data_IF_762240524688
#
_entry.id   IF_762240524688
#
_cell.length_a   1.000
_cell.length_b   1.000
_cell.length_c   1.000
_cell.angle_alpha   90.00
_cell.angle_beta   90.00
_cell.angle_gamma   90.00
#
_symmetry.space_group_name_H-M   'P 1'
#
loop_
_entity.id
_entity.type
_entity.pdbx_description
1 polymer ?
#
# COMPACT_ATOMS: atom_id res chain seq x y z
N UNK A 1 -26.82 -28.72 -49.28
CA UNK A 1 -25.63 -28.66 -48.41
C UNK A 1 -24.71 -28.22 -49.50
N UNK A 2 -23.63 -27.06 -48.62
CA UNK A 2 -22.41 -26.70 -49.58
C UNK A 2 -21.60 -27.46 -50.03
N UNK A 3 -21.30 -27.61 -51.68
CA UNK A 3 -20.35 -28.45 -52.01
C UNK A 3 -18.98 -28.55 -51.60
N UNK A 4 -18.24 -29.98 -51.92
CA UNK A 4 -17.07 -29.48 -51.28
C UNK A 4 -15.97 -29.19 -51.64
N UNK A 5 -16.16 -28.73 -52.93
CA UNK A 5 -15.64 -27.22 -53.40
C UNK A 5 -15.38 -26.27 -53.32
N UNK A 6 -16.63 -26.12 -52.86
CA UNK A 6 -16.90 -24.79 -52.23
C UNK A 6 -16.08 -24.66 -50.56
N UNK A 7 -16.15 -25.92 -50.30
CA UNK A 7 -15.19 -25.72 -48.85
C UNK A 7 -14.04 -25.75 -48.80
N UNK A 8 -13.13 -26.33 -49.88
CA UNK A 8 -11.56 -26.28 -50.32
C UNK A 8 -11.38 -24.99 -50.96
N UNK A 9 -12.54 -24.02 -51.14
CA UNK A 9 -12.18 -22.85 -51.67
C UNK A 9 -12.22 -21.90 -50.39
N UNK A 10 -13.02 -22.16 -49.36
CA UNK A 10 -12.95 -20.92 -48.79
C UNK A 10 -12.07 -21.50 -47.47
N UNK A 11 -11.45 -22.55 -46.81
CA UNK A 11 -10.58 -22.92 -46.40
C UNK A 11 -9.42 -22.33 -46.92
N UNK A 12 -9.14 -22.47 -48.25
CA UNK A 12 -8.05 -22.12 -48.47
C UNK A 12 -7.79 -20.13 -48.73
N UNK A 13 -8.82 -19.79 -48.46
CA UNK A 13 -9.05 -18.42 -48.51
C UNK A 13 -8.71 -18.07 -46.96
N UNK A 14 -9.52 -19.22 -46.29
CA UNK A 14 -9.17 -18.60 -44.85
C UNK A 14 -7.55 -18.89 -44.52
N UNK A 15 -6.76 -19.72 -45.17
CA UNK A 15 -5.22 -20.19 -44.64
C UNK A 15 -4.84 -18.99 -45.32
N UNK A 16 -5.03 -18.30 -46.45
CA UNK A 16 -4.34 -17.41 -47.41
C UNK A 16 -4.47 -15.67 -46.15
N UNK A 17 -5.57 -15.65 -45.80
CA UNK A 17 -6.15 -14.43 -44.97
C UNK A 17 -5.51 -14.83 -43.15
N UNK A 18 -5.20 -16.17 -43.04
CA UNK A 18 -4.20 -16.41 -41.93
C UNK A 18 -2.56 -15.78 -41.78
N UNK A 19 -2.10 -16.51 -43.03
CA UNK A 19 -0.92 -16.04 -43.29
C UNK A 19 -0.63 -14.86 -43.36
N UNK A 20 -1.58 -14.22 -43.80
CA UNK A 20 -1.63 -12.46 -44.04
C UNK A 20 -1.36 -11.95 -42.60
N UNK A 21 -2.40 -12.31 -41.88
CA UNK A 21 -2.50 -11.68 -40.79
C UNK A 21 -0.92 -12.26 -39.63
N UNK A 22 -0.67 -13.56 -40.01
CA UNK A 22 -0.02 -14.18 -38.85
C UNK A 22 1.80 -12.69 -39.51
N UNK A 23 1.47 -12.83 -40.51
CA UNK A 23 2.63 -12.27 -41.26
C UNK A 23 2.72 -10.33 -40.40
N UNK A 24 1.52 -9.93 -40.85
CA UNK A 24 1.34 -8.51 -39.97
C UNK A 24 1.74 -8.50 -38.39
N UNK A 25 1.34 -9.62 -37.64
CA UNK A 25 1.43 -9.89 -36.43
C UNK A 25 2.96 -10.22 -36.15
N UNK A 26 3.55 -10.73 -36.92
CA UNK A 26 4.93 -11.04 -36.98
C UNK A 26 5.81 -9.57 -36.90
N UNK A 27 5.18 -8.60 -38.16
CA UNK A 27 5.86 -7.51 -38.28
C UNK A 27 5.51 -6.50 -37.73
N UNK A 28 4.56 -6.72 -36.61
CA UNK A 28 3.99 -5.77 -35.89
C UNK A 28 4.83 -6.01 -34.29
N UNK A 29 5.36 -6.86 -33.99
CA UNK A 29 6.16 -7.59 -32.73
C UNK A 29 7.78 -7.22 -32.73
N UNK A 30 8.09 -7.34 -33.91
CA UNK A 30 9.28 -6.59 -34.40
C UNK A 30 9.67 -5.15 -33.79
N UNK A 31 8.65 -4.37 -34.17
CA UNK A 31 8.28 -3.11 -34.28
C UNK A 31 8.25 -2.90 -32.58
N UNK A 32 8.08 -3.39 -31.39
CA UNK A 32 8.03 -3.00 -29.91
C UNK A 32 10.00 -2.70 -29.94
N UNK A 33 9.99 -1.12 -30.18
CA UNK A 33 11.40 -0.54 -29.70
C UNK A 33 11.64 -1.24 -27.84
N UNK A 34 12.45 -2.05 -28.07
CA UNK A 34 13.18 -2.41 -26.48
C UNK A 34 13.36 -0.84 -25.83
N UNK A 35 12.63 -0.12 -25.27
CA UNK A 35 12.54 1.16 -24.37
C UNK A 35 13.67 1.03 -23.14
N UNK A 36 14.52 1.73 -23.27
CA UNK A 36 15.83 2.02 -22.55
C UNK A 36 15.18 1.07 -21.23
N UNK A 37 14.42 0.89 -20.72
CA UNK A 37 13.81 0.28 -19.38
C UNK A 37 13.14 -0.53 -19.75
N UNK A 38 12.32 -2.15 -19.15
CA UNK A 38 11.46 -2.98 -19.39
C UNK A 38 10.53 -2.10 -17.97
N UNK A 39 9.20 -2.47 -18.56
CA UNK A 39 8.17 -1.87 -17.88
C UNK A 39 8.41 -2.12 -16.23
N UNK A 40 8.69 -3.56 -15.84
CA UNK A 40 8.82 -4.15 -14.39
C UNK A 40 9.86 -3.68 -13.92
N UNK A 41 11.13 -3.09 -14.53
CA UNK A 41 12.15 -2.18 -13.58
C UNK A 41 11.74 -0.83 -13.46
N UNK A 42 10.95 -0.67 -14.70
CA UNK A 42 10.39 1.21 -13.90
C UNK A 42 9.83 1.01 -12.78
N UNK A 43 8.85 0.34 -13.12
CA UNK A 43 7.75 0.31 -11.58
C UNK A 43 8.72 -0.53 -10.34
N UNK A 44 9.64 -1.33 -10.34
CA UNK A 44 10.38 -1.22 -9.41
C UNK A 44 11.65 0.34 -8.88
N UNK A 45 11.94 0.43 -10.06
CA UNK A 45 12.40 1.89 -9.33
C UNK A 45 11.29 3.08 -8.82
N UNK A 46 10.64 3.14 -9.33
CA UNK A 46 9.19 3.82 -8.60
C UNK A 46 9.16 3.33 -7.38
N UNK A 47 8.59 2.46 -7.20
CA UNK A 47 8.56 1.60 -6.02
C UNK A 47 9.99 2.24 -4.83
N UNK A 48 10.88 1.96 -5.51
CA UNK A 48 12.50 2.63 -4.65
C UNK A 48 12.18 3.75 -3.87
N UNK A 49 12.44 4.39 -5.14
CA UNK A 49 11.83 6.38 -4.68
C UNK A 49 10.65 6.58 -3.71
N UNK A 50 9.75 6.17 -4.42
CA UNK A 50 8.86 6.34 -3.05
C UNK A 50 9.38 5.66 -1.43
N UNK A 51 9.41 4.86 -1.22
CA UNK A 51 10.54 3.95 -0.41
C UNK A 51 11.47 5.32 0.73
N UNK A 52 12.17 5.46 -0.79
CA UNK A 52 13.18 6.03 -0.38
C UNK A 52 12.84 7.56 0.20
N UNK A 53 12.21 8.05 -0.34
CA UNK A 53 11.58 9.72 -0.11
C UNK A 53 10.31 9.88 0.91
N UNK A 54 9.61 8.60 1.46
CA UNK A 54 9.20 8.22 2.50
C UNK A 54 10.23 8.37 4.02
N UNK A 55 10.53 7.43 3.78
CA UNK A 55 12.15 6.70 4.84
C UNK A 55 12.55 8.52 4.86
N UNK A 56 12.90 9.61 4.12
CA UNK A 56 13.65 10.72 3.79
C UNK A 56 12.60 11.77 4.69
N UNK A 57 11.33 12.08 4.92
CA UNK A 57 10.47 12.63 5.37
C UNK A 57 10.54 12.56 6.56
N UNK A 58 10.17 11.23 6.76
CA UNK A 58 10.72 10.52 8.61
C UNK A 58 11.56 10.78 8.84
N UNK A 59 12.90 10.88 8.21
CA UNK A 59 14.07 11.48 8.88
C UNK A 59 13.99 12.71 9.10
N UNK A 60 13.83 13.81 8.50
CA UNK A 60 13.58 14.81 8.58
C UNK A 60 13.00 15.54 9.43
N UNK A 61 11.34 14.83 9.48
CA UNK A 61 10.91 15.05 10.97
C UNK A 61 11.23 15.12 12.27
N UNK A 62 12.15 13.66 12.12
CA UNK A 62 12.68 13.14 13.60
C UNK A 62 13.73 14.28 13.62
N UNK A 63 14.42 14.67 12.54
CA UNK A 63 15.47 15.57 12.73
C UNK A 63 15.07 17.24 13.51
N UNK A 64 13.77 17.47 12.67
CA UNK A 64 12.75 19.06 13.29
C UNK A 64 12.35 18.80 14.39
N UNK A 65 12.18 17.91 15.04
CA UNK A 65 11.85 17.40 15.94
C UNK A 65 12.93 17.45 17.29
N UNK A 66 13.75 17.16 17.01
CA UNK A 66 14.93 17.15 17.71
C UNK A 66 15.56 18.39 17.99
N UNK A 67 15.52 18.96 16.77
CA UNK A 67 16.15 20.40 16.90
C UNK A 67 14.86 21.06 17.53
N UNK A 68 13.46 21.18 17.12
CA UNK A 68 12.02 21.99 17.99
C UNK A 68 12.88 21.18 19.75
N UNK A 69 13.20 20.55 20.43
CA UNK A 69 13.79 20.20 21.50
C UNK A 69 14.87 20.69 21.98
N UNK A 70 15.86 20.82 21.42
CA UNK A 70 16.83 21.60 21.50
C UNK A 70 17.01 23.02 21.85
N UNK A 71 16.23 23.61 20.63
CA UNK A 71 15.77 24.84 20.87
C UNK A 71 14.95 25.39 22.38
N UNK A 72 13.86 24.57 22.23
CA UNK A 72 12.80 24.73 23.52
C UNK A 72 14.17 24.96 25.00
N UNK A 73 14.83 23.63 24.91
CA UNK A 73 15.92 23.68 26.38
C UNK A 73 16.72 24.83 26.04
N UNK A 74 16.82 25.19 25.08
CA UNK A 74 18.02 26.39 25.04
C UNK A 74 16.98 27.62 25.45
N UNK A 75 15.79 28.14 25.37
CA UNK A 75 14.89 28.91 25.62
C UNK A 75 14.50 29.15 26.94
N UNK A 76 14.25 28.17 27.33
CA UNK A 76 13.49 27.81 29.09
C UNK A 76 14.52 27.67 30.27
N UNK A 77 16.00 27.37 29.41
CA UNK A 77 16.96 26.94 30.53
C UNK A 77 16.79 25.98 31.41
N UNK A 78 17.53 25.70 32.78
CA UNK A 78 16.94 24.99 33.87
C UNK A 78 16.01 25.61 34.68
N UNK A 79 15.42 24.98 35.73
CA UNK A 79 14.02 25.83 36.44
C UNK A 79 15.30 26.53 37.67
N UNK A 80 15.21 27.75 37.93
CA UNK A 80 15.76 28.33 39.45
C UNK A 80 15.39 27.52 40.09
N UNK A 81 16.15 27.04 41.02
CA UNK A 81 16.07 26.38 42.61
C UNK A 81 15.11 27.81 43.28
N UNK A 82 13.78 27.51 43.99
CA UNK A 82 13.55 28.33 44.62
C UNK A 82 13.30 28.38 46.10
N UNK A 83 13.36 26.81 46.45
CA UNK A 83 13.99 26.63 48.21
C UNK A 83 14.84 27.56 48.70
N UNK A 84 15.82 28.20 48.04
CA UNK A 84 17.32 29.48 48.34
C UNK A 84 16.62 30.70 47.99
N UNK A 85 15.62 30.89 47.90
CA UNK A 85 15.33 32.35 47.82
C UNK A 85 14.96 33.40 48.57
N UNK A 86 15.44 34.55 49.43
CA UNK A 86 14.42 35.29 50.06
C UNK A 86 12.82 35.60 49.31
N UNK A 87 12.13 35.60 50.41
CA UNK A 87 10.60 36.40 49.78
C UNK A 87 10.70 37.68 48.84
N UNK A 88 11.74 38.62 49.14
CA UNK A 88 11.55 39.71 48.00
C UNK A 88 12.07 39.37 46.92
N UNK A 89 13.53 38.45 46.92
CA UNK A 89 14.06 37.62 45.65
C UNK A 89 12.73 36.75 44.72
N UNK A 90 11.48 36.16 45.72
CA UNK A 90 10.79 35.46 44.78
C UNK A 90 9.89 36.22 43.80
N UNK A 91 9.23 37.58 44.31
CA UNK A 91 8.17 38.37 44.44
C UNK A 91 9.25 39.07 43.03
N UNK A 92 10.35 39.30 42.90
CA UNK A 92 11.27 40.06 42.23
C UNK A 92 11.22 39.18 41.06
N UNK A 93 11.76 37.64 40.87
CA UNK A 93 11.19 36.79 40.15
C UNK A 93 10.32 36.38 39.45
N UNK A 94 9.10 36.76 39.88
CA UNK A 94 7.23 37.07 39.46
C UNK A 94 7.26 37.62 38.70
N UNK A 95 7.41 39.11 38.82
CA UNK A 95 7.59 40.28 38.01
C UNK A 95 8.42 39.99 36.92
N UNK A 96 9.58 39.19 36.82
CA UNK A 96 10.50 39.14 35.55
C UNK A 96 9.67 38.07 34.95
N UNK A 97 9.51 37.05 35.58
CA UNK A 97 8.06 36.07 34.76
C UNK A 97 7.36 36.31 34.14
N UNK A 98 6.39 37.08 34.93
CA UNK A 98 5.37 37.59 33.86
C UNK A 98 5.48 38.88 32.77
N UNK A 99 7.05 39.96 32.93
CA UNK A 99 7.00 40.34 31.77
C UNK A 99 7.58 39.72 30.68
N UNK A 100 8.21 38.92 31.22
CA UNK A 100 8.64 37.92 30.02
C UNK A 100 7.48 37.02 29.59
N UNK A 101 6.44 37.06 30.20
CA UNK A 101 5.47 36.20 29.52
C UNK A 101 4.44 37.20 28.43
N UNK A 102 4.62 38.48 28.86
CA UNK A 102 4.06 39.70 28.03
C UNK A 102 4.73 39.88 26.77
N UNK A 103 6.27 39.88 27.05
CA UNK A 103 7.04 39.89 25.68
C UNK A 103 6.91 38.68 24.93
N UNK A 104 6.31 37.05 25.23
CA UNK A 104 6.64 36.10 24.45
C UNK A 104 5.25 36.41 23.79
N UNK A 105 4.18 36.62 24.35
CA UNK A 105 2.89 36.43 23.71
C UNK A 105 2.70 37.56 22.51
N UNK A 106 3.03 38.67 22.88
CA UNK A 106 3.39 39.52 21.48
C UNK A 106 3.78 39.24 20.52
N UNK A 107 5.09 38.41 20.57
CA UNK A 107 6.08 38.28 19.57
C UNK A 107 5.43 36.68 19.28
N UNK A 108 4.89 35.57 19.89
CA UNK A 108 3.95 34.77 19.03
C UNK A 108 2.64 35.98 18.44
N UNK A 109 2.18 36.48 18.65
CA UNK A 109 0.79 37.00 18.16
C UNK A 109 1.03 37.35 16.26
N UNK A 110 2.72 38.47 16.69
CA UNK A 110 3.54 38.53 15.37
C UNK A 110 3.61 37.48 14.54
N UNK A 111 4.05 36.86 14.91
CA UNK A 111 4.25 35.45 14.10
C UNK A 111 3.30 34.60 13.39
N UNK A 112 2.08 34.66 14.52
CA UNK A 112 0.66 33.50 14.32
C UNK A 112 0.29 34.30 13.10
N UNK A 113 0.30 35.84 13.53
CA UNK A 113 -0.25 36.64 12.07
C UNK A 113 0.14 36.66 11.01
N UNK A 114 1.82 36.78 10.76
CA UNK A 114 2.59 36.33 9.74
C UNK A 114 2.33 34.65 8.89
N UNK A 115 2.34 34.06 9.60
CA UNK A 115 1.69 32.71 9.34
C UNK A 115 0.38 32.30 8.51
N UNK A 116 -1.14 33.39 9.44
CA UNK A 116 -1.87 32.92 8.62
C UNK A 116 -2.14 33.84 7.48
N UNK A 117 -1.57 35.16 7.11
CA UNK A 117 -1.22 35.73 6.04
C UNK A 117 -0.38 34.75 4.85
N UNK A 118 0.47 34.35 5.16
CA UNK A 118 1.58 33.00 4.15
C UNK A 118 0.15 31.74 3.77
N UNK A 119 -0.39 31.33 4.95
CA UNK A 119 -1.42 30.69 4.44
C UNK A 119 -2.92 31.11 3.52
N UNK A 120 -3.09 32.07 4.24
CA UNK A 120 -4.05 33.02 2.87
C UNK A 120 -3.18 33.32 1.63
N UNK A 121 -2.69 33.92 1.49
CA UNK A 121 -1.48 33.37 0.15
C UNK A 121 -1.39 32.46 -0.33
N UNK A 122 -1.20 31.28 -0.14
CA UNK A 122 -0.83 30.03 -0.50
C UNK A 122 -2.65 29.83 -1.14
N UNK A 123 -3.68 29.90 -0.11
CA UNK A 123 -4.35 29.45 -1.07
C UNK A 123 -5.15 30.06 -1.49
N UNK A 124 -5.08 31.44 -1.70
CA UNK A 124 -5.53 32.20 -2.76
C UNK A 124 -4.37 31.77 -4.29
N UNK A 125 -3.35 31.23 -4.34
CA UNK A 125 -2.47 30.61 -5.48
C UNK A 125 -2.46 29.38 -5.45
N UNK A 126 -3.19 28.36 -4.56
CA UNK A 126 -3.74 27.21 -5.12
C UNK A 126 -5.08 27.44 -6.12
N UNK A 127 -5.88 28.43 -4.82
CA UNK A 127 -7.28 28.51 -6.09
C UNK A 127 -6.81 28.86 -7.76
N UNK A 128 -5.91 30.01 -7.40
CA UNK A 128 -5.85 30.45 -9.44
C UNK A 128 -5.42 29.20 -9.78
N UNK A 129 -4.13 28.49 -9.27
CA UNK A 129 -3.32 27.23 -10.07
C UNK A 129 -4.93 26.05 -10.49
N UNK A 130 -5.55 26.36 -9.52
CA UNK A 130 -6.64 24.98 -9.80
C UNK A 130 -7.53 25.71 -11.23
N UNK A 131 -8.17 26.93 -10.66
CA UNK A 131 -8.93 27.88 -12.10
C UNK A 131 -8.19 28.16 -13.36
N UNK A 132 -6.83 28.48 -13.58
CA UNK A 132 -6.11 28.30 -14.68
C UNK A 132 -5.57 26.40 -15.01
N UNK A 133 -5.82 25.85 -14.42
CA UNK A 133 -6.09 24.25 -15.02
C UNK A 133 -6.98 23.39 -15.38
N UNK A 134 -8.22 24.24 -14.66
CA UNK A 134 -9.62 24.34 -15.82
C UNK A 134 -10.56 23.33 -14.40
N UNK A 135 -11.50 24.46 -13.68
CA UNK A 135 -12.61 23.53 -12.84
C UNK A 135 -13.13 21.73 -13.71
N UNK A 136 -12.50 21.80 -15.07
CA UNK A 136 -13.54 20.70 -15.77
C UNK A 136 -12.62 19.80 -16.31
N UNK A 137 -11.84 19.38 -15.52
CA UNK A 137 -11.03 17.61 -15.79
C UNK A 137 -12.17 16.86 -15.03
N UNK A 138 -13.63 16.66 -15.80
CA UNK A 138 -14.83 15.69 -15.22
C UNK A 138 -14.02 14.57 -14.40
N UNK A 139 -13.61 14.14 -13.16
CA UNK A 139 -13.71 13.04 -12.91
C UNK A 139 -14.02 11.72 -13.36
N UNK A 140 -13.78 10.74 -13.98
CA UNK A 140 -14.41 9.77 -14.18
C UNK A 140 -15.62 9.20 -12.91
N UNK A 141 -16.83 9.46 -13.10
CA UNK A 141 -18.00 9.41 -12.23
C UNK A 141 -17.51 8.00 -11.58
N UNK A 142 -16.36 7.35 -11.42
CA UNK A 142 -17.03 5.84 -10.59
C UNK A 142 -17.78 6.01 -9.69
N UNK A 143 -18.45 4.79 -10.05
CA UNK A 143 -19.28 4.15 -9.10
C UNK A 143 -18.56 3.62 -7.73
N UNK A 144 -18.28 4.51 -6.44
CA UNK A 144 -17.38 4.09 -5.56
C UNK A 144 -18.67 3.58 -4.38
N UNK A 145 -18.29 2.53 -4.28
CA UNK A 145 -19.55 1.83 -2.97
C UNK A 145 -19.20 2.55 -1.51
N UNK A 146 -19.85 3.08 -0.93
CA UNK A 146 -20.11 4.15 -0.01
C UNK A 146 -19.26 3.10 1.58
N UNK A 147 -19.16 1.29 1.32
CA UNK A 147 -18.74 0.56 2.93
C UNK A 147 -18.28 -0.39 2.38
N UNK A 148 -17.44 -0.64 0.65
CA UNK A 148 -17.00 -1.83 0.46
C UNK A 148 -15.85 -1.27 0.79
N UNK A 149 -15.00 -0.13 1.18
CA UNK A 149 -14.08 0.29 1.23
C UNK A 149 -13.23 0.26 2.60
N UNK A 150 -14.60 0.34 3.50
CA UNK A 150 -14.33 0.72 5.25
C UNK A 150 -15.08 -0.83 5.60
N UNK A 151 -15.29 -2.17 5.11
CA UNK A 151 -15.55 -3.60 5.25
C UNK A 151 -14.71 -4.48 4.78
N UNK A 152 -13.79 -3.97 3.19
CA UNK A 152 -12.49 -4.35 3.40
C UNK A 152 -11.39 -4.01 4.45
N UNK A 153 -11.50 -2.97 4.60
CA UNK A 153 -10.13 -2.54 5.81
C UNK A 153 -10.44 -3.00 7.11
N UNK A 154 -12.00 -3.37 7.46
CA UNK A 154 -12.21 -3.44 8.68
C UNK A 154 -12.09 -5.60 8.00
N UNK A 155 -12.03 -6.49 7.14
CA UNK A 155 -11.71 -7.47 7.27
C UNK A 155 -9.95 -7.87 6.78
N UNK A 156 -9.46 -6.49 6.68
CA UNK A 156 -7.96 -6.46 6.35
C UNK A 156 -7.46 -6.47 7.43
N UNK A 157 -7.64 -5.59 8.38
CA UNK A 157 -7.08 -5.65 9.67
C UNK A 157 -7.30 -7.01 10.88
N UNK A 158 -8.85 -7.50 10.48
CA UNK A 158 -8.92 -8.70 11.21
C UNK A 158 -8.33 -9.74 10.78
N UNK A 159 -8.00 -9.56 9.29
CA UNK A 159 -7.09 -11.05 9.38
C UNK A 159 -5.55 -10.93 9.09
N UNK A 160 -5.42 -9.48 9.71
CA UNK A 160 -3.26 -9.31 9.72
C UNK A 160 -2.53 -9.72 8.81
N UNK A 161 -2.96 -9.76 7.76
CA UNK A 161 -2.47 -10.63 6.30
C UNK A 161 -3.17 -9.36 5.42
N UNK A 162 -1.95 -8.76 4.56
CA UNK A 162 -2.39 -7.47 3.40
C UNK A 162 -1.95 -7.93 1.79
N UNK A 163 -2.84 -9.02 1.42
CA UNK A 163 -2.74 -9.49 -0.13
C UNK A 163 -3.45 -10.36 -0.94
N UNK A 164 -3.62 -10.61 -1.89
CA UNK A 164 -4.79 -11.37 -2.96
C UNK A 164 -4.17 -12.34 -2.53
N UNK A 165 -3.41 -13.21 -1.62
CA UNK A 165 -2.73 -14.31 -1.09
C UNK A 165 -3.95 -14.93 -0.40
N UNK A 166 -4.89 -14.03 0.12
CA UNK A 166 -5.44 -14.53 1.00
C UNK A 166 -6.59 -15.45 0.83
N UNK A 167 -7.09 -14.73 -0.25
CA UNK A 167 -7.78 -15.66 -1.30
C UNK A 167 -7.29 -17.01 -1.70
N UNK A 168 -6.31 -17.50 -1.24
CA UNK A 168 -5.44 -18.41 -2.13
C UNK A 168 -5.59 -19.15 -1.03
N UNK A 169 -5.64 -20.64 -1.40
CA UNK A 169 -5.81 -21.88 -0.55
C UNK A 169 -4.51 -22.23 -0.69
N UNK A 170 -3.48 -21.74 0.28
CA UNK A 170 -1.93 -22.13 0.80
C UNK A 170 -1.72 -24.24 0.36
N UNK A 171 -1.35 -24.50 -0.31
CA UNK A 171 -1.27 -26.08 -0.43
C UNK A 171 0.19 -26.21 0.80
N UNK A 172 0.05 -26.74 1.69
CA UNK A 172 1.13 -27.21 2.78
C UNK A 172 2.27 -28.02 1.71
N UNK A 173 3.58 -27.63 1.67
CA UNK A 173 4.14 -28.70 0.87
C UNK A 173 4.73 -29.87 1.59
N UNK A 174 4.23 -30.04 2.68
CA UNK A 174 3.82 -31.81 3.25
C UNK A 174 3.02 -33.15 2.06
N UNK A 175 2.25 -32.34 0.92
CA UNK A 175 1.80 -33.54 0.33
C UNK A 175 2.18 -33.43 -0.99
N UNK A 176 3.35 -33.26 -1.19
CA UNK A 176 3.86 -33.82 -1.82
C UNK A 176 5.43 -34.40 -1.84
N UNK A 177 6.30 -34.36 -0.72
CA UNK A 177 6.98 -35.17 -0.45
C UNK A 177 6.68 -36.34 0.94
N UNK A 178 5.89 -36.65 0.52
CA UNK A 178 5.45 -38.33 1.53
C UNK A 178 6.07 -39.38 0.33
N UNK A 179 7.12 -40.00 0.53
CA UNK A 179 8.06 -41.07 1.04
C UNK A 179 7.81 -41.33 2.04
N UNK A 180 6.91 -41.50 2.88
CA UNK A 180 6.77 -42.27 4.03
C UNK A 180 5.81 -43.38 3.94
N UNK A 181 5.72 -44.35 4.28
CA UNK A 181 5.45 -45.68 4.07
C UNK A 181 4.35 -45.62 4.57
N UNK A 182 3.12 -46.15 4.27
CA UNK A 182 1.48 -45.97 4.23
C UNK A 182 1.98 -47.22 5.33
N UNK A 183 1.62 -47.38 6.32
CA UNK A 183 1.01 -48.39 7.47
C UNK A 183 0.07 -48.77 6.69
N UNK A 184 -0.10 -50.56 6.12
CA UNK A 184 -1.25 -50.94 5.30
C UNK A 184 -2.03 -51.48 5.78
N UNK A 185 -3.30 -50.62 6.33
CA UNK A 185 -4.51 -50.71 6.45
C UNK A 185 -5.36 -51.11 5.41
N UNK A 186 -5.54 -52.64 5.42
CA UNK A 186 -6.47 -52.87 4.03
C UNK A 186 -7.56 -51.83 4.00
N UNK A 187 -8.15 -51.46 2.68
CA UNK A 187 -9.20 -51.08 3.18
C UNK A 187 -10.77 -51.91 3.12
N UNK A 188 -11.98 -51.41 4.11
CA UNK A 188 -12.60 -52.42 4.13
C UNK A 188 -13.66 -53.10 3.31
N UNK A 189 -13.25 -52.72 2.21
CA UNK A 189 -14.18 -53.73 1.05
C UNK A 189 -13.05 -54.62 0.32
N UNK A 190 -11.92 -55.42 0.92
CA UNK A 190 -10.82 -56.24 0.53
C UNK A 190 -11.51 -57.26 1.41
N UNK A 191 -11.37 -58.40 -0.07
CA UNK A 191 -11.94 -59.83 -0.20
C UNK A 191 -10.94 -60.40 1.01
N UNK A 192 -10.20 -60.22 1.81
CA UNK A 192 -9.53 -61.03 2.67
C UNK A 192 -10.51 -60.73 4.19
N UNK A 193 -10.92 -59.06 4.02
CA UNK A 193 -11.83 -59.22 5.45
C UNK A 193 -13.32 -60.00 4.91
N UNK A 194 -13.67 -59.78 4.14
CA UNK A 194 -14.67 -60.42 3.67
C UNK A 194 -15.12 -62.35 4.33
N UNK A 195 -13.61 -62.73 3.90
CA UNK A 195 -13.35 -64.37 4.00
C UNK A 195 -13.45 -64.20 5.65
N UNK A 196 -12.86 -63.34 6.48
CA UNK A 196 -12.70 -63.71 7.57
C UNK A 196 -14.47 -63.39 8.32
N UNK A 197 -15.29 -62.67 8.32
CA UNK A 197 -16.80 -62.28 7.81
C UNK A 197 -17.52 -63.67 8.04
N UNK A 198 -17.38 -64.17 6.28
CA UNK A 198 -18.11 -65.45 6.43
C UNK A 198 -17.82 -66.85 7.18
N UNK A 199 -16.16 -66.62 7.57
CA UNK A 199 -15.89 -68.17 8.62
C UNK A 199 -16.48 -67.97 10.27
N UNK A 200 -16.87 -66.64 10.64
CA UNK A 200 -17.27 -66.30 11.92
C UNK A 200 -18.98 -66.61 11.78
N UNK A 201 -20.09 -66.72 10.14
CA UNK A 201 -21.12 -66.81 10.57
C UNK A 201 -21.16 -68.02 10.19
N UNK A 202 -20.59 -68.93 9.81
CA UNK A 202 -20.81 -70.59 9.69
C UNK A 202 -20.72 -71.17 10.77
N UNK A 203 -20.33 -70.73 12.25
CA UNK A 203 -19.76 -71.78 12.91
C UNK A 203 -20.77 -71.17 14.28
N UNK A 204 -21.99 -71.05 13.83
CA UNK A 204 -22.68 -71.31 15.11
C UNK A 204 -24.40 -72.10 14.25
#
# INVERSE_FOLDING_TARGET
>A
MMSDDERRKREERERKKAEVRARLEAASASKKKKGFMTPERKKKLRLLLRRKAAEELKRQQEAKANERKKVITQRTGQLKNLDSLSDDQLVQLAHQFHDRIAQLENEKYDLEYAVSRKDYEITEMAAKVNDMRGKFIRPPLKKIPKYEAKIERMLLNARKEIGFTVALKSVKKDQMTETKEPKKVQPEWSWKQRQQVEQQQGSN
#
